data_IF_991745190025
#
_entry.id   IF_991745190025
#
_cell.length_a   1.000
_cell.length_b   1.000
_cell.length_c   1.000
_cell.angle_alpha   90.00
_cell.angle_beta   90.00
_cell.angle_gamma   90.00
#
_symmetry.space_group_name_H-M   'P 1'
#
loop_
_entity.id
_entity.type
_entity.pdbx_description
1 polymer ?
#
# COMPACT_ATOMS: atom_id res chain seq x y z
N UNK A 1 -6.61 -28.29 12.87
CA UNK A 1 -7.38 -27.19 12.71
C UNK A 1 -6.68 -25.91 11.99
N UNK A 2 -6.95 -25.47 10.90
CA UNK A 2 -6.50 -25.05 9.78
C UNK A 2 -6.57 -23.18 9.94
N UNK A 3 -5.48 -22.67 10.60
CA UNK A 3 -6.02 -20.36 10.87
C UNK A 3 -5.94 -20.06 9.49
N UNK A 4 -6.91 -18.93 9.33
CA UNK A 4 -6.08 -17.72 8.55
C UNK A 4 -5.56 -17.06 8.83
N UNK A 5 -4.81 -16.48 7.42
CA UNK A 5 -3.75 -15.27 7.12
C UNK A 5 -4.11 -13.98 8.37
N UNK A 6 -5.58 -13.91 8.48
CA UNK A 6 -6.10 -12.66 9.21
C UNK A 6 -5.90 -12.82 10.66
N UNK A 7 -6.48 -14.44 11.13
CA UNK A 7 -5.73 -14.80 12.61
C UNK A 7 -3.61 -14.31 12.99
N UNK A 8 -3.45 -15.16 11.77
CA UNK A 8 -1.68 -14.40 12.07
C UNK A 8 -1.57 -12.95 12.14
N UNK A 9 -2.34 -12.12 11.00
CA UNK A 9 -1.92 -10.73 11.38
C UNK A 9 -2.54 -10.25 12.29
N UNK A 10 -3.50 -10.78 13.19
CA UNK A 10 -3.97 -10.29 14.31
C UNK A 10 -2.56 -9.77 15.22
N UNK A 11 -2.17 -11.66 15.44
CA UNK A 11 -0.92 -11.82 16.65
C UNK A 11 0.25 -10.36 16.64
N UNK A 12 0.31 -9.48 15.47
CA UNK A 12 1.72 -8.73 14.88
C UNK A 12 1.27 -7.91 15.38
N UNK A 13 2.25 -7.35 15.94
CA UNK A 13 2.42 -5.76 16.26
C UNK A 13 1.88 -4.77 15.91
N UNK A 14 1.47 -4.83 14.42
CA UNK A 14 0.82 -3.81 13.82
C UNK A 14 1.60 -2.28 13.89
N UNK A 15 2.81 -1.97 13.70
CA UNK A 15 3.77 -1.26 14.16
C UNK A 15 3.63 -0.24 12.30
N UNK A 16 3.79 -1.23 11.59
CA UNK A 16 4.14 -1.09 10.29
C UNK A 16 5.77 0.08 9.76
N UNK A 17 6.37 -0.66 10.91
CA UNK A 17 8.30 0.22 11.43
C UNK A 17 8.88 0.62 10.41
N UNK A 18 8.86 -0.68 9.46
CA UNK A 18 10.00 -1.24 8.60
C UNK A 18 11.01 -1.83 9.10
N UNK A 19 11.33 -2.04 10.17
CA UNK A 19 12.27 -2.55 11.19
C UNK A 19 13.47 -3.78 10.21
N UNK A 20 12.56 -4.53 9.75
CA UNK A 20 12.48 -5.67 9.45
C UNK A 20 12.66 -6.17 7.92
N UNK A 21 12.90 -4.68 7.35
CA UNK A 21 12.79 -4.47 5.46
C UNK A 21 11.06 -4.82 5.37
N UNK A 22 9.98 -4.78 6.28
CA UNK A 22 8.97 -4.83 5.30
C UNK A 22 8.41 -3.73 5.56
N UNK A 23 7.70 -3.18 4.52
CA UNK A 23 7.00 -1.89 4.71
C UNK A 23 6.00 -1.97 5.99
N UNK A 24 5.33 -3.32 5.78
CA UNK A 24 3.85 -3.31 7.11
C UNK A 24 4.21 -4.62 7.35
N UNK A 25 3.07 -4.73 8.75
CA UNK A 25 3.17 -5.92 9.52
C UNK A 25 2.72 -6.89 8.35
N UNK A 26 1.72 -6.36 7.39
CA UNK A 26 0.97 -7.18 6.67
C UNK A 26 1.90 -8.15 5.71
N UNK A 27 2.88 -7.32 5.11
CA UNK A 27 3.78 -7.67 4.30
C UNK A 27 4.75 -9.08 5.16
N UNK A 28 4.71 -8.71 6.48
CA UNK A 28 6.15 -9.81 7.50
C UNK A 28 4.82 -10.79 7.58
N UNK A 29 3.12 -10.92 8.15
CA UNK A 29 2.70 -11.86 8.02
C UNK A 29 2.29 -12.99 6.99
N UNK A 30 2.33 -12.33 5.64
CA UNK A 30 2.81 -12.90 4.49
C UNK A 30 4.03 -14.13 4.36
N UNK A 31 4.58 -13.39 4.40
CA UNK A 31 5.84 -14.03 3.99
C UNK A 31 6.31 -15.06 5.50
N UNK A 32 5.40 -15.00 6.77
CA UNK A 32 5.75 -15.91 7.59
C UNK A 32 4.88 -17.01 7.48
N UNK A 33 3.58 -16.30 6.84
CA UNK A 33 2.82 -17.80 6.50
C UNK A 33 3.01 -18.64 5.76
N UNK A 34 3.66 -17.96 4.34
CA UNK A 34 4.65 -18.98 3.47
C UNK A 34 6.25 -19.48 3.64
N UNK A 35 6.48 -18.82 4.75
CA UNK A 35 7.72 -19.49 4.39
C UNK A 35 8.95 -18.66 4.38
N UNK A 36 9.02 -17.52 4.11
CA UNK A 36 9.49 -16.74 3.67
C UNK A 36 10.51 -15.58 4.47
N UNK A 37 9.72 -15.60 5.39
CA UNK A 37 10.72 -15.09 6.78
C UNK A 37 10.28 -15.78 7.87
N UNK A 38 10.98 -15.67 9.24
CA UNK A 38 10.81 -16.13 10.21
C UNK A 38 10.21 -15.11 11.22
N UNK A 39 9.13 -15.39 12.36
CA UNK A 39 9.14 -14.34 13.00
C UNK A 39 9.51 -13.95 14.13
N UNK A 40 10.62 -14.56 14.02
CA UNK A 40 12.02 -13.61 14.95
C UNK A 40 12.86 -12.85 14.07
N UNK A 41 12.01 -12.37 12.92
CA UNK A 41 13.17 -11.59 12.24
C UNK A 41 12.32 -10.28 12.71
N UNK A 42 11.20 -10.32 13.00
CA UNK A 42 10.56 -9.28 13.04
C UNK A 42 10.86 -8.76 15.10
N UNK A 43 11.67 -7.38 15.13
CA UNK A 43 12.08 -7.13 15.75
C UNK A 43 11.29 -6.77 17.32
N UNK A 44 10.34 -6.43 17.15
CA UNK A 44 9.02 -6.32 18.06
C UNK A 44 8.33 -7.72 18.76
N UNK A 45 7.97 -8.60 17.68
CA UNK A 45 8.00 -10.01 17.70
C UNK A 45 8.63 -10.49 19.33
N UNK A 46 10.01 -10.42 19.01
CA UNK A 46 10.71 -11.16 19.82
C UNK A 46 11.00 -9.95 21.31
N UNK A 47 10.42 -9.31 21.45
CA UNK A 47 9.72 -8.38 22.52
C UNK A 47 9.16 -8.94 23.66
N UNK A 48 9.64 -9.05 25.10
CA UNK A 48 8.45 -9.83 26.10
C UNK A 48 7.37 -9.38 26.37
N UNK A 49 6.75 -8.45 25.87
CA UNK A 49 5.43 -8.00 25.97
C UNK A 49 4.58 -9.13 24.77
N UNK A 50 5.22 -9.13 23.47
CA UNK A 50 4.44 -10.46 22.66
C UNK A 50 5.05 -11.16 22.63
N UNK A 51 5.72 -12.15 24.12
CA UNK A 51 6.13 -13.24 23.59
C UNK A 51 4.80 -14.62 24.01
N UNK A 52 3.45 -14.29 24.48
CA UNK A 52 2.77 -14.83 24.11
C UNK A 52 2.19 -14.95 22.80
N UNK A 53 2.16 -14.04 21.21
CA UNK A 53 2.15 -13.86 20.44
C UNK A 53 2.85 -14.23 19.47
N UNK A 54 4.19 -14.56 19.73
CA UNK A 54 5.32 -15.28 19.27
C UNK A 54 5.20 -16.86 18.99
N UNK A 55 4.38 -17.08 20.36
CA UNK A 55 4.67 -18.95 20.97
C UNK A 55 2.98 -19.37 20.31
N UNK A 56 2.32 -18.57 20.14
CA UNK A 56 1.31 -18.63 19.16
C UNK A 56 1.06 -18.42 18.02
N UNK A 57 1.65 -17.92 17.10
CA UNK A 57 2.35 -17.63 15.57
C UNK A 57 2.95 -18.78 15.34
N UNK A 58 4.20 -19.59 16.12
CA UNK A 58 4.97 -20.71 15.98
C UNK A 58 3.94 -21.50 15.67
N UNK A 59 2.79 -21.80 16.91
CA UNK A 59 1.62 -22.79 16.84
C UNK A 59 0.96 -22.66 15.97
N UNK A 60 0.28 -21.58 14.88
CA UNK A 60 -0.59 -21.15 13.64
C UNK A 60 -0.06 -21.98 12.65
N UNK A 61 1.86 -21.74 12.65
CA UNK A 61 2.41 -21.99 11.58
C UNK A 61 2.47 -24.08 11.90
N UNK A 62 2.55 -24.49 12.71
CA UNK A 62 2.86 -25.96 12.95
C UNK A 62 1.15 -26.65 12.58
N UNK A 63 -0.08 -26.08 13.01
CA UNK A 63 -1.25 -26.17 12.76
C UNK A 63 -1.80 -25.84 11.12
N UNK A 64 -0.55 -25.20 10.31
CA UNK A 64 -1.23 -24.69 9.13
C UNK A 64 -1.65 -23.36 8.98
N UNK A 65 -1.72 -22.55 8.09
CA UNK A 65 -2.15 -21.26 8.11
C UNK A 65 -2.51 -21.30 6.48
N UNK A 66 -4.00 -21.23 6.17
CA UNK A 66 -4.34 -20.80 5.08
C UNK A 66 -4.19 -19.30 4.36
N UNK A 67 -2.93 -19.23 3.50
CA UNK A 67 -2.52 -18.26 2.65
C UNK A 67 -2.94 -18.10 1.17
N UNK A 68 -3.31 -17.80 -0.01
CA UNK A 68 -3.72 -17.96 -1.26
C UNK A 68 -5.20 -17.53 -1.58
N UNK A 69 -5.32 -17.48 -3.01
CA UNK A 69 -6.90 -17.51 -3.75
C UNK A 69 -7.74 -18.99 -3.70
N UNK A 70 -8.03 -19.69 -2.45
CA UNK A 70 -8.81 -20.73 -2.81
C UNK A 70 -10.09 -20.74 -3.64
N UNK A 71 -10.03 -21.23 -5.46
CA UNK A 71 -11.53 -21.40 -5.63
C UNK A 71 -11.09 -21.91 -6.83
N UNK A 72 -11.49 -23.12 -7.86
CA UNK A 72 -11.66 -23.51 -9.08
C UNK A 72 -13.12 -22.55 -9.66
N UNK A 73 -12.61 -21.96 -10.51
CA UNK A 73 -13.81 -21.66 -11.25
C UNK A 73 -13.89 -22.11 -12.97
N UNK A 74 -14.81 -22.95 -13.48
CA UNK A 74 -14.63 -23.26 -15.17
C UNK A 74 -14.48 -21.31 -15.44
N UNK A 75 -13.82 -21.06 -15.75
CA UNK A 75 -14.13 -19.89 -16.55
C UNK A 75 -14.15 -19.96 -18.20
N UNK A 76 -15.23 -19.57 -18.29
CA UNK A 76 -15.01 -19.66 -20.22
C UNK A 76 -14.24 -19.01 -20.85
N UNK A 77 -13.96 -19.15 -22.23
CA UNK A 77 -12.78 -18.55 -22.87
C UNK A 77 -12.09 -16.77 -23.05
N UNK A 78 -13.58 -16.09 -22.59
CA UNK A 78 -13.05 -14.71 -22.16
C UNK A 78 -13.11 -14.30 -20.88
N UNK A 79 -12.59 -15.25 -20.16
CA UNK A 79 -12.09 -14.76 -18.81
C UNK A 79 -13.54 -14.72 -17.94
N UNK A 80 -14.44 -14.66 -18.53
CA UNK A 80 -15.98 -13.73 -17.69
C UNK A 80 -17.15 -14.80 -17.93
N UNK A 81 -17.42 -15.86 -16.62
CA UNK A 81 -18.58 -16.69 -17.41
C UNK A 81 -20.13 -15.76 -16.76
N UNK A 82 -20.92 -15.86 -17.60
CA UNK A 82 -22.36 -14.94 -17.61
C UNK A 82 -23.24 -16.29 -17.09
N UNK A 83 -24.63 -15.29 -15.84
CA UNK A 83 -25.27 -15.97 -15.11
C UNK A 83 -26.44 -15.42 -15.79
N UNK A 84 -27.23 -16.71 -16.11
CA UNK A 84 -29.12 -16.24 -16.71
C UNK A 84 -29.53 -15.45 -15.59
N UNK A 85 -29.96 -14.29 -15.18
CA UNK A 85 -30.67 -13.78 -14.34
C UNK A 85 -31.77 -14.59 -13.81
N UNK A 86 -32.11 -14.57 -12.42
CA UNK A 86 -33.65 -15.19 -12.02
C UNK A 86 -34.84 -14.42 -12.97
N UNK A 87 -35.78 -14.72 -12.82
CA UNK A 87 -37.33 -13.87 -13.73
C UNK A 87 -37.10 -13.08 -12.92
N UNK A 88 -36.97 -12.39 -11.29
CA UNK A 88 -37.11 -11.50 -11.23
C UNK A 88 -36.30 -10.23 -11.40
N UNK A 89 -35.13 -10.64 -12.14
CA UNK A 89 -34.11 -9.91 -13.01
C UNK A 89 -34.12 -10.10 -15.00
N UNK A 90 -35.41 -10.20 -15.00
CA UNK A 90 -35.12 -10.24 -16.72
C UNK A 90 -34.77 -9.38 -17.22
N UNK A 91 -34.25 -9.50 -18.53
CA UNK A 91 -33.03 -8.46 -19.32
C UNK A 91 -32.23 -8.06 -18.55
N UNK A 92 -31.80 -7.95 -17.76
CA UNK A 92 -30.55 -8.04 -17.04
C UNK A 92 -29.56 -9.33 -17.72
N UNK A 93 -28.20 -9.05 -17.12
CA UNK A 93 -27.01 -9.79 -16.82
C UNK A 93 -26.27 -9.66 -15.43
N UNK A 94 -25.94 -11.21 -15.11
CA UNK A 94 -24.92 -11.31 -14.07
C UNK A 94 -23.98 -11.75 -14.64
N UNK A 95 -22.81 -11.53 -14.15
CA UNK A 95 -21.07 -11.85 -14.73
C UNK A 95 -20.51 -12.28 -13.57
N UNK A 96 -19.99 -13.09 -13.75
CA UNK A 96 -18.87 -13.73 -12.93
C UNK A 96 -17.24 -13.61 -13.28
N UNK A 97 -16.13 -13.08 -12.73
CA UNK A 97 -15.11 -13.08 -13.63
C UNK A 97 -13.85 -13.02 -12.85
N UNK A 98 -12.75 -14.29 -12.30
CA UNK A 98 -12.01 -14.37 -11.38
C UNK A 98 -10.21 -13.90 -12.50
N UNK A 99 -9.85 -12.77 -11.32
CA UNK A 99 -8.57 -12.22 -11.79
C UNK A 99 -7.62 -13.08 -11.87
N UNK A 100 -7.41 -14.61 -12.29
CA UNK A 100 -6.75 -15.10 -12.68
C UNK A 100 -4.96 -14.94 -12.70
N UNK A 101 -4.46 -13.87 -13.43
CA UNK A 101 -3.78 -13.27 -13.92
C UNK A 101 -3.89 -11.92 -13.45
N UNK A 102 -2.10 -12.32 -12.86
CA UNK A 102 -1.59 -10.89 -12.29
C UNK A 102 -1.24 -10.03 -12.82
N UNK A 103 -0.31 -8.93 -12.77
CA UNK A 103 0.15 -7.83 -14.19
C UNK A 103 1.38 -8.80 -14.71
N UNK A 104 1.83 -9.41 -13.84
CA UNK A 104 3.23 -10.63 -14.45
C UNK A 104 2.78 -11.86 -15.22
N UNK A 105 1.70 -11.81 -15.74
CA UNK A 105 0.81 -13.11 -16.14
C UNK A 105 0.36 -14.29 -15.72
N UNK A 106 0.24 -15.88 -15.64
CA UNK A 106 0.09 -16.66 -14.36
C UNK A 106 0.28 -16.56 -13.53
N UNK A 107 0.20 -15.70 -12.41
CA UNK A 107 1.00 -15.41 -11.04
C UNK A 107 0.62 -16.85 -9.57
N UNK A 108 1.73 -16.86 -9.93
CA UNK A 108 1.69 -17.60 -8.45
C UNK A 108 1.26 -17.07 -7.21
N UNK A 109 -0.08 -17.22 -6.78
CA UNK A 109 -1.31 -16.70 -5.99
C UNK A 109 -0.68 -16.98 -4.11
N UNK A 110 0.68 -17.18 -4.30
CA UNK A 110 1.88 -18.15 -3.02
C UNK A 110 0.96 -16.59 -1.90
N UNK A 111 0.93 -15.37 -1.65
CA UNK A 111 0.82 -14.43 -0.84
C UNK A 111 -1.01 -14.01 -1.01
N UNK A 112 -1.48 -14.30 -1.82
CA UNK A 112 -3.21 -13.89 -2.09
C UNK A 112 -3.31 -12.87 -2.85
N UNK A 113 -4.32 -12.76 -3.50
CA UNK A 113 -4.47 -12.29 -4.60
C UNK A 113 -4.72 -10.27 -4.30
N UNK A 114 -5.71 -9.91 -3.69
CA UNK A 114 -5.93 -8.78 -3.14
C UNK A 114 -5.55 -8.45 -1.50
N UNK A 115 -4.79 -7.37 -0.99
CA UNK A 115 -4.94 -7.07 0.39
C UNK A 115 -6.17 -7.05 1.07
N UNK A 116 -6.79 -7.03 1.84
CA UNK A 116 -8.08 -6.82 2.10
C UNK A 116 -8.31 -5.59 3.36
N UNK A 117 -7.16 -5.35 3.90
CA UNK A 117 -7.33 -4.01 4.24
C UNK A 117 -6.88 -3.15 3.17
N UNK A 118 -6.08 -3.12 2.40
CA UNK A 118 -6.04 -1.83 1.08
C UNK A 118 -7.06 -2.26 0.47
N UNK A 119 -7.52 -3.43 -0.04
CA UNK A 119 -9.04 -3.30 -0.48
C UNK A 119 -10.16 -2.56 -0.15
N UNK A 120 -10.42 -2.83 1.26
CA UNK A 120 -11.54 -2.15 1.53
C UNK A 120 -11.11 -0.36 2.09
N UNK A 121 -9.95 0.03 2.15
CA UNK A 121 -9.41 1.33 2.04
C UNK A 121 -9.60 1.94 0.94
N UNK A 122 -9.29 1.22 -0.21
CA UNK A 122 -9.34 1.72 -1.47
C UNK A 122 -10.79 1.92 -2.27
N UNK A 123 -11.59 0.62 -1.78
CA UNK A 123 -12.98 1.27 -2.23
C UNK A 123 -13.68 2.50 -1.31
N UNK A 124 -13.37 2.76 0.06
CA UNK A 124 -13.92 3.55 0.61
C UNK A 124 -13.56 5.30 0.66
N UNK A 125 -12.39 4.91 0.46
CA UNK A 125 -11.74 6.46 0.39
C UNK A 125 -11.82 6.77 -1.30
N UNK A 126 -12.16 6.02 -2.83
CA UNK A 126 -12.31 5.95 -3.77
C UNK A 126 -13.16 7.14 -4.35
N UNK A 127 -14.23 7.63 -3.75
CA UNK A 127 -15.76 8.35 -4.00
C UNK A 127 -16.14 7.56 -5.07
N UNK A 128 -16.14 6.51 -5.87
CA UNK A 128 -16.28 6.62 -7.29
C UNK A 128 -17.64 5.29 -6.63
N UNK A 129 -17.95 5.25 -5.49
CA UNK A 129 -18.99 4.06 -5.23
C UNK A 129 -19.88 4.52 -3.83
N UNK A 130 -21.01 4.87 -4.39
CA UNK A 130 -22.51 5.33 -3.52
C UNK A 130 -22.63 4.44 -1.95
N UNK A 131 -22.26 3.31 -2.19
CA UNK A 131 -22.30 2.39 -0.93
C UNK A 131 -21.59 1.11 -1.22
N UNK A 132 -20.39 1.86 -0.06
CA UNK A 132 -19.24 0.36 0.04
C UNK A 132 -19.59 -0.11 1.59
N UNK A 133 -20.20 -1.84 1.53
CA UNK A 133 -19.54 -2.05 2.55
C UNK A 133 -18.41 -3.45 2.66
N UNK A 134 -17.95 -3.20 2.92
CA UNK A 134 -16.33 -4.10 3.33
C UNK A 134 -15.96 -4.48 4.43
N UNK A 135 -15.42 -5.89 4.52
CA UNK A 135 -14.96 -6.84 5.95
C UNK A 135 -13.42 -7.30 5.55
N UNK A 136 -12.31 -7.03 5.56
CA UNK A 136 -10.98 -7.10 6.06
C UNK A 136 -10.53 -8.78 6.22
N UNK A 137 -11.79 -8.91 7.17
CA UNK A 137 -11.58 -10.28 7.96
C UNK A 137 -12.01 -11.85 7.61
N UNK A 138 -13.10 -11.75 6.55
CA UNK A 138 -13.78 -11.66 5.41
C UNK A 138 -13.12 -11.92 3.84
N UNK A 139 -12.67 -10.62 4.20
CA UNK A 139 -12.30 -10.41 2.81
C UNK A 139 -12.87 -10.52 1.38
N UNK A 140 -14.08 -9.81 1.65
CA UNK A 140 -15.08 -9.28 0.72
C UNK A 140 -15.53 -8.17 1.20
N UNK A 141 -16.07 -7.66 -0.15
CA UNK A 141 -16.66 -6.24 -0.30
C UNK A 141 -18.15 -6.04 -0.79
N UNK A 142 -19.24 -5.47 -0.60
CA UNK A 142 -20.10 -4.94 -1.11
C UNK A 142 -19.93 -3.69 -2.10
N UNK A 143 -20.29 -3.37 -3.03
CA UNK A 143 -20.34 -1.91 -3.46
C UNK A 143 -21.46 -2.05 -4.76
N UNK A 144 -21.84 -0.91 -4.38
CA UNK A 144 -23.79 -0.29 -5.48
C UNK A 144 -23.46 0.65 -6.36
N UNK A 145 -23.24 0.65 -8.02
CA UNK A 145 -22.34 1.51 -8.97
C UNK A 145 -23.54 0.67 -10.08
N UNK A 146 -24.79 2.13 -10.43
CA UNK A 146 -25.37 2.54 -11.42
C UNK A 146 -26.40 1.26 -11.45
N UNK A 147 -27.05 1.38 -10.15
CA UNK A 147 -28.12 0.22 -9.55
C UNK A 147 -27.57 -1.22 -9.87
N UNK A 148 -26.42 -1.17 -10.30
CA UNK A 148 -25.37 -2.66 -9.97
C UNK A 148 -24.84 -2.96 -8.85
N UNK A 149 -25.35 -4.02 -8.53
CA UNK A 149 -24.59 -4.81 -6.99
C UNK A 149 -23.14 -5.75 -7.60
N UNK A 150 -22.25 -5.03 -6.74
CA UNK A 150 -21.08 -6.10 -7.05
C UNK A 150 -20.45 -7.10 -6.00
N UNK A 151 -20.35 -7.57 -5.82
CA UNK A 151 -18.89 -8.42 -5.00
C UNK A 151 -18.08 -8.98 -5.64
N UNK A 152 -16.95 -8.35 -4.63
CA UNK A 152 -15.21 -8.19 -4.61
C UNK A 152 -14.96 -9.42 -3.41
N UNK A 153 -14.05 -9.95 -3.66
CA UNK A 153 -13.61 -10.81 -2.83
C UNK A 153 -11.45 -11.31 -2.78
N UNK A 154 -11.66 -11.24 -2.16
CA UNK A 154 -9.71 -10.93 -2.13
C UNK A 154 -8.61 -12.05 -2.58
N UNK A 155 -9.56 -13.42 -3.31
CA UNK A 155 -8.96 -14.21 -3.80
C UNK A 155 -9.21 -13.42 -5.65
N UNK A 156 -9.26 -12.16 -5.72
CA UNK A 156 -9.25 -11.82 -7.36
C UNK A 156 -10.71 -11.88 -7.79
N UNK A 157 -12.08 -12.62 -7.07
CA UNK A 157 -13.16 -12.78 -7.83
C UNK A 157 -14.18 -11.46 -7.49
N UNK A 158 -14.73 -11.13 -8.95
CA UNK A 158 -15.44 -9.92 -8.71
C UNK A 158 -17.06 -10.57 -9.60
N UNK A 159 -18.08 -10.52 -8.94
CA UNK A 159 -19.14 -10.58 -9.31
C UNK A 159 -20.03 -9.46 -9.66
N UNK A 160 -20.50 -9.44 -10.50
CA UNK A 160 -21.35 -8.39 -11.07
C UNK A 160 -22.96 -8.51 -11.29
N UNK A 161 -23.90 -8.05 -10.34
CA UNK A 161 -25.50 -8.48 -11.01
C UNK A 161 -25.97 -7.04 -11.42
N UNK A 162 -27.25 -7.52 -12.28
CA UNK A 162 -27.81 -6.86 -12.96
C UNK A 162 -27.39 -5.48 -13.89
N UNK A 163 -26.04 -6.01 -14.20
CA UNK A 163 -25.83 -4.99 -15.41
C UNK A 163 -26.90 -5.25 -16.76
N UNK A 164 -26.36 -4.12 -17.97
CA UNK A 164 -27.44 -4.04 -18.72
C UNK A 164 -27.08 -4.79 -19.90
N UNK A 165 -25.62 -4.82 -19.72
CA UNK A 165 -25.80 -5.86 -21.13
C UNK A 165 -24.01 -6.46 -21.15
N UNK A 166 -23.40 -7.06 -21.62
CA UNK A 166 -21.85 -7.71 -21.72
C UNK A 166 -21.02 -6.74 -21.24
N UNK A 167 -21.38 -5.54 -22.13
CA UNK A 167 -20.13 -4.94 -22.19
C UNK A 167 -20.05 -3.68 -20.66
N UNK A 168 -21.70 -3.88 -20.75
CA UNK A 168 -21.35 -3.11 -19.36
C UNK A 168 -21.07 -3.96 -17.79
N UNK A 169 -21.29 -5.22 -17.91
CA UNK A 169 -20.44 -6.01 -17.06
C UNK A 169 -19.17 -5.82 -16.98
N UNK A 170 -18.37 -6.27 -18.02
CA UNK A 170 -16.99 -6.14 -18.47
C UNK A 170 -16.61 -4.38 -17.90
N UNK A 171 -17.33 -3.54 -18.21
CA UNK A 171 -16.85 -1.98 -17.67
C UNK A 171 -17.07 -1.88 -16.21
N UNK A 172 -17.81 -2.62 -16.07
CA UNK A 172 -17.88 -2.42 -14.54
C UNK A 172 -16.67 -3.15 -13.86
N UNK A 173 -16.47 -4.30 -14.50
CA UNK A 173 -15.46 -5.20 -13.47
C UNK A 173 -14.00 -4.65 -13.33
N UNK A 174 -13.88 -3.94 -14.91
CA UNK A 174 -12.56 -3.25 -15.54
C UNK A 174 -12.47 -1.95 -14.03
N UNK A 175 -13.62 -1.38 -14.39
CA UNK A 175 -13.26 -0.38 -13.55
C UNK A 175 -12.66 -0.43 -11.86
N UNK A 176 -13.57 -1.70 -11.35
CA UNK A 176 -13.79 -2.06 -9.74
C UNK A 176 -12.20 -2.77 -9.75
N UNK A 177 -11.69 -3.10 -10.70
CA UNK A 177 -10.02 -3.93 -10.88
C UNK A 177 -9.00 -2.90 -10.90
N UNK A 178 -8.97 -1.57 -11.90
CA UNK A 178 -8.19 -0.57 -11.52
C UNK A 178 -8.41 0.11 -10.56
N UNK A 179 -10.03 0.72 -9.88
CA UNK A 179 -9.78 1.30 -8.65
C UNK A 179 -9.01 0.37 -7.57
N UNK A 180 -8.83 -1.07 -7.56
CA UNK A 180 -8.00 -2.11 -6.53
C UNK A 180 -6.75 -2.46 -6.73
N UNK A 181 -5.69 -1.55 -7.48
CA UNK A 181 -4.75 -1.75 -8.61
C UNK A 181 -3.86 -1.73 -7.29
N UNK A 182 -3.67 -0.61 -6.67
CA UNK A 182 -2.64 -0.96 -5.02
C UNK A 182 -2.89 -1.57 -4.36
N UNK A 183 -4.36 -2.70 -4.48
CA UNK A 183 -4.61 -3.53 -3.31
C UNK A 183 -3.67 -4.80 -3.77
N UNK A 184 -3.55 -4.69 -5.02
CA UNK A 184 -2.98 -6.36 -5.80
C UNK A 184 -1.64 -6.32 -4.43
N UNK A 185 -1.54 -7.76 -4.20
CA UNK A 185 -0.22 -8.12 -3.58
C UNK A 185 0.77 -8.83 -4.79
N UNK A 186 1.78 -8.54 -4.76
CA UNK A 186 2.89 -8.62 -5.81
C UNK A 186 3.43 -9.92 -5.35
N UNK A 187 3.42 -10.67 -6.06
CA UNK A 187 4.09 -12.26 -6.42
C UNK A 187 5.50 -12.43 -5.92
N UNK A 188 6.40 -11.20 -6.43
CA UNK A 188 7.57 -11.23 -6.48
C UNK A 188 8.32 -11.02 -4.41
N UNK A 189 7.41 -10.22 -4.35
CA UNK A 189 7.55 -9.44 -2.60
C UNK A 189 6.79 -9.82 -1.60
N UNK A 190 5.18 -10.13 -1.60
CA UNK A 190 4.23 -9.73 -0.70
C UNK A 190 3.54 -8.85 -0.48
N UNK A 191 4.01 -7.47 -1.02
CA UNK A 191 3.57 -6.12 -0.75
C UNK A 191 2.67 -5.74 -1.48
N UNK A 192 1.88 -5.08 -1.07
CA UNK A 192 0.67 -4.46 -1.36
C UNK A 192 0.91 -3.65 -2.70
N UNK A 193 0.53 -3.14 -4.02
CA UNK A 193 0.80 -2.89 -5.00
C UNK A 193 1.06 -0.62 -4.50
N UNK A 194 0.63 -0.23 -3.45
CA UNK A 194 0.64 0.75 -3.04
C UNK A 194 1.77 0.83 -2.08
N UNK A 195 2.54 -0.66 -1.49
CA UNK A 195 4.00 -0.65 -0.70
C UNK A 195 4.73 -0.53 -1.68
N UNK A 196 4.65 -1.26 -2.63
CA UNK A 196 5.82 -0.95 -4.24
C UNK A 196 5.27 0.49 -4.56
N UNK A 197 4.22 1.09 -4.90
CA UNK A 197 4.50 2.25 -5.49
C UNK A 197 5.14 3.19 -4.23
N UNK A 198 4.91 2.88 -3.16
CA UNK A 198 5.73 3.87 -2.09
C UNK A 198 7.51 3.67 -1.72
N UNK A 199 7.59 2.59 -2.72
CA UNK A 199 9.59 2.48 -2.45
C UNK A 199 9.79 1.56 -1.47
N UNK A 200 9.28 1.10 -0.74
CA UNK A 200 9.51 -0.01 0.55
C UNK A 200 9.54 -1.29 0.13
N UNK A 201 9.89 -1.69 -0.88
CA UNK A 201 10.14 -3.08 -1.28
C UNK A 201 11.69 -3.15 -1.66
N UNK A 202 12.35 -3.92 -0.85
CA UNK A 202 13.95 -4.43 -1.09
C UNK A 202 14.48 -5.51 -2.30
N UNK A 203 13.21 -6.40 -2.67
CA UNK A 203 13.03 -7.53 -3.43
C UNK A 203 13.30 -7.32 -5.45
N UNK A 204 12.51 -6.31 -5.31
CA UNK A 204 12.34 -5.38 -6.74
C UNK A 204 13.08 -4.10 -6.89
N UNK A 205 14.75 -3.78 -6.52
CA UNK A 205 15.02 -2.23 -6.32
C UNK A 205 15.64 -2.12 -7.82
N UNK A 206 15.80 -3.82 -8.27
CA UNK A 206 16.68 -3.19 -9.64
C UNK A 206 15.90 -3.84 -11.00
N UNK A 207 14.71 -4.07 -10.78
CA UNK A 207 13.20 -4.31 -12.09
C UNK A 207 12.36 -3.54 -11.37
N UNK A 208 11.96 -3.42 -12.74
CA UNK A 208 9.97 -3.10 -12.83
C UNK A 208 9.30 -3.88 -11.72
N UNK A 209 8.56 -3.55 -10.69
CA UNK A 209 7.64 -4.28 -10.40
C UNK A 209 6.86 -4.76 -11.23
N UNK A 210 6.38 -5.77 -10.99
CA UNK A 210 5.19 -6.31 -12.39
C UNK A 210 4.22 -5.85 -12.10
N UNK A 211 3.42 -6.04 -10.56
CA UNK A 211 2.40 -4.85 -10.23
C UNK A 211 2.21 -3.40 -10.71
N UNK A 212 2.98 -2.80 -10.37
CA UNK A 212 3.04 -1.81 -11.00
C UNK A 212 3.44 -1.37 -12.83
N UNK A 213 4.25 -2.40 -13.39
CA UNK A 213 4.49 -2.66 -14.78
C UNK A 213 3.13 -3.09 -15.69
N UNK A 214 2.48 -4.00 -15.27
CA UNK A 214 1.95 -5.10 -15.64
C UNK A 214 0.42 -4.24 -15.38
N UNK A 215 -0.01 -3.52 -14.79
CA UNK A 215 -1.36 -3.29 -14.60
C UNK A 215 -2.38 -3.59 -13.80
N UNK A 216 -3.25 -3.48 -13.68
CA UNK A 216 -4.53 -3.72 -13.28
C UNK A 216 -5.11 -5.06 -13.87
N UNK A 217 -5.32 -6.42 -13.60
CA UNK A 217 -5.68 -6.98 -14.74
C UNK A 217 -7.16 -7.05 -15.42
N UNK A 218 -7.18 -7.04 -16.66
CA UNK A 218 -8.32 -7.21 -17.39
C UNK A 218 -8.58 -8.80 -17.68
N UNK A 219 -10.10 -8.84 -17.51
CA UNK A 219 -10.30 -10.10 -17.02
C UNK A 219 -10.76 -10.50 -18.92
N UNK A 220 -10.56 -9.75 -20.02
CA UNK A 220 -10.60 -10.22 -21.47
C UNK A 220 -9.27 -9.97 -22.39
N UNK A 221 -8.06 -10.09 -21.43
CA UNK A 221 -6.34 -9.49 -22.13
C UNK A 221 -6.43 -11.62 -21.60
N UNK A 222 -5.69 -12.31 -22.38
CA UNK A 222 -4.83 -13.34 -22.27
C UNK A 222 -3.21 -13.34 -21.84
N UNK A 223 -3.24 -12.08 -22.71
CA UNK A 223 -0.97 -12.02 -22.33
C UNK A 223 -1.09 -10.27 -22.72
N UNK A 224 -0.04 -9.89 -21.45
CA UNK A 224 0.53 -8.76 -22.00
C UNK A 224 2.03 -8.46 -22.28
N UNK A 225 2.36 -7.52 -23.61
CA UNK A 225 3.68 -7.31 -23.83
C UNK A 225 4.55 -7.33 -22.64
N UNK A 226 6.00 -7.70 -22.28
CA UNK A 226 6.57 -7.19 -21.50
C UNK A 226 6.43 -6.07 -21.66
N UNK A 227 6.30 -4.96 -20.48
CA UNK A 227 6.58 -3.89 -20.33
C UNK A 227 8.28 -3.13 -19.82
N UNK A 228 8.94 -2.41 -20.90
CA UNK A 228 9.87 -1.46 -21.09
C UNK A 228 10.10 -1.00 -19.58
N UNK A 229 11.62 -0.84 -18.64
CA UNK A 229 11.92 0.35 -17.65
C UNK A 229 11.98 1.54 -18.40
N UNK A 230 11.50 2.39 -17.76
CA UNK A 230 12.21 3.93 -17.45
C UNK A 230 12.41 4.39 -16.08
N UNK A 231 12.67 5.72 -15.96
CA UNK A 231 12.83 6.50 -14.85
C UNK A 231 11.73 7.09 -14.29
N UNK A 232 11.80 7.55 -12.83
CA UNK A 232 10.41 8.36 -12.42
C UNK A 232 10.64 10.34 -13.38
N UNK A 233 11.57 10.31 -13.95
CA UNK A 233 11.99 11.87 -14.59
C UNK A 233 10.94 11.88 -15.57
N UNK A 234 11.20 10.92 -16.28
CA UNK A 234 10.63 10.57 -17.81
C UNK A 234 8.77 10.13 -17.79
N UNK A 235 8.36 9.77 -16.32
CA UNK A 235 7.12 9.42 -16.20
C UNK A 235 6.62 10.53 -15.61
N UNK A 236 7.51 11.63 -14.98
CA UNK A 236 6.68 13.20 -14.47
C UNK A 236 6.75 13.76 -16.06
N UNK A 237 7.45 13.44 -16.50
CA UNK A 237 7.55 14.78 -18.05
C UNK A 237 6.43 14.07 -18.68
N UNK A 238 6.24 12.60 -18.51
CA UNK A 238 4.71 12.18 -19.65
C UNK A 238 3.41 13.13 -19.40
N UNK A 239 3.32 13.33 -17.66
CA UNK A 239 1.81 13.67 -17.04
C UNK A 239 1.91 15.29 -17.51
N UNK A 240 2.98 15.84 -18.17
CA UNK A 240 2.34 17.34 -18.29
C UNK A 240 1.23 17.38 -19.54
N UNK A 241 1.82 16.10 -20.54
CA UNK A 241 0.62 15.75 -21.73
C UNK A 241 -0.71 15.35 -21.54
N UNK A 242 -0.56 15.01 -20.19
CA UNK A 242 -2.04 13.68 -20.11
C UNK A 242 -3.29 14.78 -19.66
N UNK A 243 -4.47 14.20 -20.24
CA UNK A 243 -5.48 14.99 -20.08
C UNK A 243 -5.68 14.96 -18.74
N UNK A 244 -5.50 14.15 -17.80
CA UNK A 244 -5.93 13.81 -16.20
C UNK A 244 -4.72 14.33 -16.04
N UNK A 245 -3.73 15.25 -16.18
CA UNK A 245 -3.27 15.90 -15.28
C UNK A 245 -3.00 16.90 -13.91
N UNK A 246 -4.16 17.29 -14.46
CA UNK A 246 -5.24 18.01 -13.05
C UNK A 246 -4.90 17.20 -11.71
N UNK A 247 -5.15 16.34 -11.36
CA UNK A 247 -5.47 15.27 -10.72
C UNK A 247 -3.65 14.79 -10.11
N UNK A 248 -2.93 14.80 -10.93
CA UNK A 248 -1.53 14.75 -10.60
C UNK A 248 -1.53 16.11 -10.33
N UNK A 249 -1.54 17.19 -10.58
CA UNK A 249 -0.85 18.67 -10.15
C UNK A 249 -1.36 18.91 -8.69
N UNK A 250 -2.47 18.60 -8.33
CA UNK A 250 -3.61 18.88 -7.11
C UNK A 250 -3.39 17.85 -6.13
N UNK A 251 -2.85 16.66 -6.39
CA UNK A 251 -2.51 15.56 -5.44
C UNK A 251 -0.75 16.11 -5.16
N UNK A 252 -0.54 16.38 -5.80
CA UNK A 252 1.47 16.82 -5.52
C UNK A 252 1.24 18.24 -4.59
N UNK A 253 0.40 19.37 -5.21
CA UNK A 253 0.05 20.51 -4.32
C UNK A 253 -0.33 20.13 -2.98
N UNK A 254 -1.39 19.26 -2.66
CA UNK A 254 -1.56 18.90 -1.49
C UNK A 254 -0.59 17.78 -0.35
N UNK A 255 0.26 17.09 -1.07
CA UNK A 255 1.31 16.53 -0.88
C UNK A 255 2.66 17.78 0.13
N UNK A 256 2.50 18.40 -1.00
CA UNK A 256 3.47 19.77 -0.54
C UNK A 256 3.32 20.27 0.87
N UNK A 257 1.90 20.69 0.91
CA UNK A 257 1.11 21.33 1.64
C UNK A 257 1.21 20.00 3.47
N UNK A 258 1.32 19.03 2.61
CA UNK A 258 1.31 17.38 4.22
C UNK A 258 2.85 17.68 4.34
N UNK A 259 3.56 17.62 3.45
CA UNK A 259 4.97 17.76 4.04
C UNK A 259 5.60 18.75 4.88
N UNK A 260 5.07 20.24 4.94
CA UNK A 260 5.27 21.15 5.66
C UNK A 260 4.40 21.45 6.38
N UNK A 261 3.11 20.86 6.50
CA UNK A 261 2.48 20.51 8.22
C UNK A 261 2.93 19.01 8.60
N UNK A 262 3.42 18.64 8.26
CA UNK A 262 4.31 17.34 8.99
C UNK A 262 5.51 17.68 9.55
N UNK A 263 6.06 18.76 8.70
CA UNK A 263 7.32 19.21 9.34
C UNK A 263 6.79 20.41 10.51
N UNK A 264 6.11 21.46 10.50
CA UNK A 264 5.78 21.68 11.73
C UNK A 264 5.13 21.03 12.86
N UNK A 265 4.06 20.47 12.76
CA UNK A 265 3.92 19.39 13.81
C UNK A 265 5.09 19.01 14.41
N UNK A 266 6.13 18.19 13.48
CA UNK A 266 7.08 17.45 13.77
C UNK A 266 7.96 19.11 14.82
N UNK A 267 8.15 19.73 14.74
CA UNK A 267 8.69 20.96 15.57
C UNK A 267 7.64 20.94 16.65
N UNK A 268 6.40 21.77 16.72
CA UNK A 268 5.81 21.91 17.94
C UNK A 268 5.99 20.36 18.42
N UNK A 269 5.80 18.93 18.32
CA UNK A 269 5.94 17.93 19.17
C UNK A 269 7.67 18.04 19.54
N UNK A 270 8.76 18.51 19.08
CA UNK A 270 9.82 18.98 20.24
C UNK A 270 9.89 19.45 20.76
N UNK A 271 9.04 20.67 20.91
CA UNK A 271 8.70 21.48 21.50
C UNK A 271 7.84 21.56 22.50
N UNK A 272 7.21 19.94 23.02
CA UNK A 272 6.19 19.50 23.47
C UNK A 272 4.75 20.07 23.70
N UNK A 273 4.39 20.57 22.34
CA UNK A 273 3.12 20.62 21.63
C UNK A 273 2.24 19.59 20.97
N UNK A 274 1.14 19.29 21.79
CA UNK A 274 0.68 18.46 21.01
C UNK A 274 -0.42 19.29 20.09
N UNK A 275 -0.15 19.83 18.55
CA UNK A 275 -1.49 20.27 17.54
C UNK A 275 -2.53 19.37 17.17
N UNK A 276 -3.64 18.91 17.80
CA UNK A 276 -4.46 18.08 17.86
C UNK A 276 -5.40 18.44 16.13
N UNK A 277 -5.42 19.38 16.14
CA UNK A 277 -6.29 20.02 14.83
C UNK A 277 -5.23 19.83 13.58
N UNK A 278 -3.74 20.21 13.95
CA UNK A 278 -2.87 20.01 12.62
C UNK A 278 -2.80 18.35 12.30
N UNK A 279 -2.94 17.82 13.32
CA UNK A 279 -2.90 16.20 12.77
C UNK A 279 -4.37 15.87 12.43
N UNK A 280 -5.17 16.32 12.34
CA UNK A 280 -6.41 15.96 11.59
C UNK A 280 -6.65 16.69 10.68
N UNK A 281 -6.04 17.72 9.86
CA UNK A 281 -5.76 18.21 8.56
C UNK A 281 -4.70 17.96 8.38
N UNK A 282 -3.85 16.83 8.34
CA UNK A 282 -2.69 16.19 7.81
C UNK A 282 -2.90 14.81 6.99
N UNK A 283 -4.19 14.04 8.04
CA UNK A 283 -5.07 13.31 7.80
C UNK A 283 -5.73 13.22 6.91
N UNK A 284 -6.42 14.48 6.99
CA UNK A 284 -7.91 14.66 5.49
C UNK A 284 -6.97 15.18 4.45
N UNK A 285 -5.43 15.60 4.40
CA UNK A 285 -5.07 15.68 3.10
C UNK A 285 -4.10 14.71 2.70
N UNK A 286 -3.75 13.29 3.50
CA UNK A 286 -3.33 12.30 2.80
C UNK A 286 -4.74 11.68 2.23
N UNK A 287 -5.95 11.46 3.23
CA UNK A 287 -7.07 11.01 2.49
C UNK A 287 -7.64 11.60 0.76
N UNK A 288 -7.27 13.08 1.06
CA UNK A 288 -7.60 13.73 -0.14
C UNK A 288 -6.49 12.85 -1.33
N UNK A 289 -5.31 13.12 -1.14
CA UNK A 289 -4.27 13.21 -2.10
C UNK A 289 -4.69 11.36 -2.63
N UNK A 290 -5.07 10.72 -1.76
CA UNK A 290 -5.37 8.95 -2.19
C UNK A 290 -6.41 9.01 -3.04
N UNK A 291 -7.76 10.03 -2.59
CA UNK A 291 -9.01 10.03 -3.99
C UNK A 291 -8.51 10.21 -5.18
N UNK A 292 -7.39 11.36 -5.30
CA UNK A 292 -7.13 11.59 -6.43
C UNK A 292 -5.55 11.00 -7.23
N UNK A 293 -5.28 9.79 -6.19
CA UNK A 293 -4.21 9.12 -7.14
C UNK A 293 -5.44 7.74 -8.09
N UNK A 294 -6.26 7.15 -7.08
CA UNK A 294 -7.35 6.31 -7.65
C UNK A 294 -8.10 7.06 -9.27
N UNK A 295 -8.51 8.22 -8.90
CA UNK A 295 -8.99 9.06 -9.82
C UNK A 295 -8.46 9.11 -10.80
N UNK A 296 -7.06 9.42 -10.82
CA UNK A 296 -6.00 9.04 -11.87
C UNK A 296 -5.85 8.13 -12.55
N UNK A 297 -5.77 7.04 -11.58
CA UNK A 297 -5.77 5.55 -12.02
C UNK A 297 -7.29 5.47 -13.03
N UNK A 298 -8.11 5.47 -12.28
CA UNK A 298 -9.52 5.14 -13.48
C UNK A 298 -9.40 5.89 -14.48
N UNK A 299 -9.21 7.16 -14.71
CA UNK A 299 -9.61 8.12 -16.01
C UNK A 299 -8.44 8.33 -16.89
N UNK A 300 -7.06 8.06 -16.57
CA UNK A 300 -6.13 7.67 -17.42
C UNK A 300 -6.00 6.68 -18.32
N UNK A 301 -6.35 6.32 -19.33
CA UNK A 301 -6.52 5.43 -20.34
C UNK A 301 -5.76 4.66 -20.67
N UNK A 302 -4.03 4.88 -20.84
CA UNK A 302 -2.79 4.18 -20.59
C UNK A 302 -2.33 3.37 -19.21
N UNK A 303 -2.48 2.38 -19.06
CA UNK A 303 -1.76 1.63 -17.93
C UNK A 303 -0.36 2.48 -17.51
N UNK A 304 0.65 2.37 -18.43
CA UNK A 304 2.14 2.88 -17.78
C UNK A 304 1.62 3.97 -17.05
N UNK A 305 0.53 5.46 -17.94
CA UNK A 305 0.87 6.40 -17.43
C UNK A 305 0.11 6.21 -16.07
N UNK A 306 -1.13 5.57 -15.85
CA UNK A 306 -1.99 5.19 -14.87
C UNK A 306 -1.02 4.82 -13.54
N UNK A 307 0.16 4.02 -13.78
CA UNK A 307 0.68 3.35 -12.37
C UNK A 307 1.28 4.52 -11.84
N UNK A 308 1.27 5.58 -12.38
CA UNK A 308 1.68 7.49 -11.67
C UNK A 308 0.64 7.53 -10.34
N UNK A 309 -0.51 7.02 -10.38
CA UNK A 309 -1.40 7.27 -9.36
C UNK A 309 -1.24 6.30 -8.15
N UNK A 310 -0.72 5.44 -8.96
CA UNK A 310 -0.65 3.81 -7.33
C UNK A 310 1.07 4.45 -6.83
N UNK A 311 2.31 5.26 -7.46
CA UNK A 311 3.07 6.11 -6.87
C UNK A 311 2.45 6.96 -5.96
N UNK A 312 1.54 8.23 -6.25
CA UNK A 312 0.68 9.56 -5.67
C UNK A 312 0.36 8.30 -4.19
N UNK A 313 -0.56 7.15 -4.24
CA UNK A 313 -1.07 6.38 -3.74
C UNK A 313 0.18 6.14 -2.22
N UNK A 314 1.03 5.62 -3.09
CA UNK A 314 2.37 4.78 -2.37
C UNK A 314 3.18 6.06 -1.26
N UNK A 315 3.20 7.18 -2.15
CA UNK A 315 3.89 8.54 -1.21
C UNK A 315 2.84 9.00 0.02
N UNK A 316 1.80 8.93 -0.17
CA UNK A 316 0.52 9.15 0.62
C UNK A 316 0.23 8.16 1.99
N UNK A 317 0.62 7.13 1.54
CA UNK A 317 0.63 5.44 2.49
C UNK A 317 1.66 6.35 3.65
N UNK A 318 2.92 6.67 2.69
CA UNK A 318 4.42 6.65 3.45
C UNK A 318 4.27 7.87 4.51
N UNK A 319 3.55 9.10 3.74
CA UNK A 319 2.84 9.87 4.70
C UNK A 319 2.35 9.84 5.83
N UNK A 320 1.48 9.12 5.68
CA UNK A 320 0.30 8.48 6.76
C UNK A 320 0.85 7.41 7.61
N UNK A 321 1.76 6.71 7.60
CA UNK A 321 2.70 6.15 8.72
C UNK A 321 3.38 7.12 9.32
N UNK A 322 4.31 8.39 8.71
CA UNK A 322 4.88 9.51 9.41
C UNK A 322 3.89 9.77 10.32
N UNK A 323 2.89 10.43 9.81
CA UNK A 323 1.79 10.45 10.83
C UNK A 323 1.32 9.83 11.98
N UNK A 324 1.01 8.70 11.84
CA UNK A 324 1.00 7.53 12.52
C UNK A 324 2.12 7.30 13.83
N UNK A 325 3.25 7.95 13.14
CA UNK A 325 5.27 7.69 13.92
C UNK A 325 4.90 8.96 15.06
N UNK A 326 4.42 10.26 14.06
CA UNK A 326 4.32 11.26 15.45
C UNK A 326 2.86 11.00 16.18
N UNK A 327 1.98 10.59 16.57
CA UNK A 327 1.09 10.49 17.12
C UNK A 327 1.65 9.42 17.98
N UNK A 328 2.21 8.47 18.07
CA UNK A 328 2.93 7.54 19.25
C UNK A 328 3.37 8.22 19.79
N UNK A 329 4.71 9.49 19.32
CA UNK A 329 5.45 10.27 19.74
C UNK A 329 5.10 10.86 20.56
N UNK A 330 4.02 11.63 20.40
CA UNK A 330 2.47 12.40 21.11
C UNK A 330 2.41 11.46 22.55
N UNK A 331 2.40 10.31 22.86
CA UNK A 331 2.19 9.76 23.77
C UNK A 331 3.17 9.58 24.52
N UNK A 332 4.74 9.56 23.94
CA UNK A 332 5.61 9.82 24.69
C UNK A 332 6.79 11.60 25.27
N UNK A 333 5.76 12.60 24.79
CA UNK A 333 6.54 13.69 24.59
C UNK A 333 7.60 14.12 25.89
N UNK A 334 7.28 13.93 27.05
CA UNK A 334 8.50 13.82 28.16
C UNK A 334 9.86 12.95 27.66
N UNK A 335 9.78 11.80 27.19
CA UNK A 335 10.52 11.45 26.15
C UNK A 335 11.79 11.84 25.15
N UNK A 336 10.64 12.65 24.63
CA UNK A 336 11.47 13.44 23.51
C UNK A 336 12.29 15.03 24.22
N UNK A 337 12.54 15.34 25.53
CA UNK A 337 13.07 16.13 25.96
C UNK A 337 14.59 15.57 25.85
N UNK A 338 14.76 14.26 25.93
CA UNK A 338 16.03 13.64 25.95
C UNK A 338 17.35 13.93 24.76
N UNK A 339 18.15 14.66 24.76
CA UNK A 339 19.05 15.44 23.53
C UNK A 339 19.31 14.56 22.81
N UNK A 340 19.41 13.37 22.93
CA UNK A 340 19.79 12.42 22.00
C UNK A 340 18.67 10.94 21.86
N UNK A 341 17.69 11.61 21.99
CA UNK A 341 16.15 11.07 21.53
C UNK A 341 15.82 12.12 20.41
N UNK A 342 15.99 13.76 20.67
CA UNK A 342 15.61 14.96 20.35
C UNK A 342 16.54 14.98 18.81
N UNK A 343 17.77 14.77 19.01
CA UNK A 343 18.74 14.67 17.81
C UNK A 343 18.19 13.66 16.89
N UNK A 344 17.88 12.25 17.29
CA UNK A 344 17.35 11.51 16.51
C UNK A 344 16.14 11.38 15.46
N UNK A 345 15.48 12.08 16.66
CA UNK A 345 13.91 12.45 16.24
C UNK A 345 13.91 13.76 14.83
N UNK A 346 14.52 14.67 15.39
CA UNK A 346 15.36 15.73 14.35
C UNK A 346 15.46 15.41 12.61
N UNK A 347 16.33 14.13 12.93
CA UNK A 347 17.13 13.47 12.00
C UNK A 347 16.67 12.82 11.34
N UNK A 348 15.18 12.28 11.58
CA UNK A 348 14.36 10.84 10.87
C UNK A 348 13.67 12.27 10.12
N UNK A 349 13.01 13.21 10.57
CA UNK A 349 12.33 14.23 10.17
C UNK A 349 12.85 15.09 9.23
N UNK A 350 14.01 14.97 8.83
CA UNK A 350 15.11 15.81 7.74
C UNK A 350 15.09 14.75 6.81
N UNK A 351 15.57 13.38 7.31
CA UNK A 351 15.29 12.56 6.07
C UNK A 351 13.85 12.38 5.42
N UNK A 352 12.73 12.56 6.25
CA UNK A 352 11.51 12.44 5.61
C UNK A 352 10.72 13.26 4.78
N UNK A 353 11.61 14.98 5.03
CA UNK A 353 11.25 16.21 4.46
C UNK A 353 12.24 16.35 3.12
N UNK A 354 13.17 15.65 3.17
CA UNK A 354 14.28 15.51 1.91
C UNK A 354 14.39 14.46 1.23
N UNK A 355 13.51 12.99 1.83
CA UNK A 355 13.64 12.61 1.16
C UNK A 355 12.04 12.62 -0.11
N UNK A 356 10.98 13.38 0.34
CA UNK A 356 10.05 13.69 -0.76
C UNK A 356 10.43 14.82 -1.58
N UNK A 357 11.05 16.05 -1.11
CA UNK A 357 11.92 17.20 -1.97
C UNK A 357 12.69 16.30 -2.57
N UNK A 358 13.62 15.71 -2.56
CA UNK A 358 14.28 15.35 -3.84
C UNK A 358 13.60 14.64 -4.82
N UNK A 359 12.23 13.96 -4.52
CA UNK A 359 11.19 13.15 -5.43
C UNK A 359 10.77 14.08 -6.31
N UNK A 360 10.36 15.42 -5.68
CA UNK A 360 9.56 16.28 -5.84
C UNK A 360 10.64 17.06 -7.21
N UNK A 361 11.55 17.73 -6.83
CA UNK A 361 13.20 18.31 -7.36
C UNK A 361 13.59 17.32 -8.51
N UNK A 362 13.16 16.31 -8.86
CA UNK A 362 13.86 15.11 -9.52
C UNK A 362 15.65 15.26 -9.54
N UNK A 363 16.09 15.67 -7.93
CA UNK A 363 17.60 15.37 -7.53
C UNK A 363 17.85 14.43 -6.76
N UNK A 364 18.48 13.52 -8.08
CA UNK A 364 19.28 11.90 -7.53
C UNK A 364 20.18 12.44 -6.49
N UNK A 365 21.33 13.58 -6.59
CA UNK A 365 21.91 13.95 -5.43
C UNK A 365 21.71 14.20 -4.32
N UNK A 366 20.21 14.46 -3.82
CA UNK A 366 19.95 14.92 -2.78
C UNK A 366 19.09 13.81 -2.19
N UNK A 367 18.84 12.36 -3.39
CA UNK A 367 18.41 11.09 -3.10
C UNK A 367 19.45 10.47 -2.60
N UNK A 368 20.66 10.31 -2.77
CA UNK A 368 22.20 9.95 -2.74
C UNK A 368 22.16 10.70 -0.99
N UNK A 369 21.78 11.52 -0.98
CA UNK A 369 22.61 12.04 0.61
C UNK A 369 21.31 12.26 1.57
N UNK A 370 20.34 11.68 1.11
CA UNK A 370 19.12 11.05 1.85
C UNK A 370 19.48 9.42 2.29
N UNK A 371 20.03 8.94 1.61
CA UNK A 371 20.28 7.23 1.40
C UNK A 371 21.36 7.16 2.77
N UNK A 372 22.64 8.19 2.29
CA UNK A 372 23.61 8.29 3.16
C UNK A 372 23.15 8.74 4.27
N UNK A 373 22.50 9.54 4.88
CA UNK A 373 21.77 10.03 5.72
C UNK A 373 21.03 8.98 6.78
N UNK A 374 20.49 8.00 6.33
CA UNK A 374 19.55 7.24 6.74
C UNK A 374 20.22 6.03 7.28
N UNK A 375 21.28 5.79 6.22
CA UNK A 375 22.69 4.41 7.44
C UNK A 375 23.14 5.14 8.11
N UNK A 376 23.51 5.82 8.41
CA UNK A 376 24.20 6.67 9.53
C UNK A 376 22.95 6.84 10.90
N UNK A 377 21.60 7.55 10.58
CA UNK A 377 20.57 7.39 10.93
C UNK A 377 20.59 6.14 11.71
N UNK A 378 20.93 5.11 11.07
CA UNK A 378 20.62 3.71 11.36
C UNK A 378 21.27 3.03 12.40
N UNK A 379 22.57 3.73 11.92
CA UNK A 379 23.50 2.92 13.01
C UNK A 379 23.55 3.74 14.74
N UNK A 380 23.54 5.15 14.86
CA UNK A 380 23.31 5.52 16.00
C UNK A 380 21.62 5.11 16.61
N UNK A 381 20.53 4.68 15.67
CA UNK A 381 19.06 4.57 16.07
C UNK A 381 19.55 2.93 17.04
N UNK A 382 20.48 2.26 16.17
CA UNK A 382 20.21 0.90 16.33
C UNK A 382 21.37 0.88 17.73
N UNK A 383 22.23 1.75 18.25
CA UNK A 383 22.64 1.54 19.57
C UNK A 383 21.70 2.41 20.49
N UNK A 384 21.33 3.44 20.49
CA UNK A 384 19.89 3.60 21.23
C UNK A 384 18.88 2.78 21.45
N UNK A 385 18.65 1.77 20.55
CA UNK A 385 17.50 1.31 20.42
C UNK A 385 17.82 -0.16 21.60
N UNK A 386 19.17 -0.35 21.33
CA UNK A 386 19.14 -1.55 22.49
C UNK A 386 19.23 -1.32 23.75
N UNK A 387 20.17 -0.47 24.17
CA UNK A 387 20.05 0.41 25.39
C UNK A 387 18.98 1.18 26.33
N UNK A 388 17.62 1.22 25.53
CA UNK A 388 16.71 1.78 26.02
C UNK A 388 15.52 1.30 26.35
N UNK A 389 14.97 1.67 27.75
CA UNK A 389 13.68 0.92 27.64
C UNK A 389 12.31 1.68 27.05
N UNK A 390 12.77 2.81 26.58
CA UNK A 390 11.56 3.54 25.97
C UNK A 390 11.69 2.79 24.28
N UNK A 391 11.27 1.43 23.94
CA UNK A 391 11.58 0.72 22.32
C UNK A 391 10.44 1.68 21.25
N UNK A 392 9.28 1.74 22.14
CA UNK A 392 8.26 2.50 21.33
C UNK A 392 8.62 3.46 20.86
N UNK A 393 9.32 4.55 21.86
CA UNK A 393 10.09 5.85 20.89
C UNK A 393 10.73 5.55 19.69
N UNK A 394 11.81 4.66 19.92
CA UNK A 394 12.76 4.35 18.69
C UNK A 394 12.31 4.09 17.38
N UNK A 395 10.69 2.77 17.96
CA UNK A 395 10.08 2.12 16.34
C UNK A 395 9.27 3.40 15.94
N UNK A 396 9.13 4.24 16.52
CA UNK A 396 8.38 5.25 15.75
C UNK A 396 9.31 6.36 15.34
N UNK A 397 9.99 6.90 15.68
CA UNK A 397 11.68 7.96 14.77
C UNK A 397 11.64 7.33 13.68
N UNK A 398 12.11 5.57 13.91
CA UNK A 398 12.71 4.81 12.85
C UNK A 398 11.28 4.97 11.83
N UNK A 399 9.98 4.93 11.71
CA UNK A 399 9.07 4.55 11.03
C UNK A 399 9.17 6.01 10.38
N UNK A 400 9.46 7.23 10.66
CA UNK A 400 9.29 8.27 10.34
C UNK A 400 10.37 8.41 9.01
N UNK A 401 11.64 7.70 9.61
CA UNK A 401 12.53 8.49 8.95
C UNK A 401 12.83 7.00 7.87
N UNK A 402 12.70 5.76 8.01
CA UNK A 402 12.21 4.42 6.74
C UNK A 402 11.24 4.98 6.09
N UNK A 403 10.14 5.52 5.91
CA UNK A 403 9.15 6.11 5.23
C UNK A 403 10.10 6.99 4.37
N UNK A 404 10.75 7.97 4.84
CA UNK A 404 11.10 9.16 3.93
C UNK A 404 12.32 8.63 3.04
N UNK A 405 13.09 7.74 3.37
CA UNK A 405 14.12 6.91 2.96
C UNK A 405 13.43 5.82 1.56
N UNK A 406 12.27 5.71 1.92
CA UNK A 406 11.40 4.97 1.05
C UNK A 406 11.12 5.90 -0.58
N UNK A 407 10.23 6.96 0.15
CA UNK A 407 9.79 7.90 -1.11
C UNK A 407 11.32 8.40 -2.14
N UNK A 408 12.67 8.68 -1.42
CA UNK A 408 13.86 8.91 -1.88
C UNK A 408 14.06 7.86 -3.30
N UNK A 409 14.32 6.51 -2.67
CA UNK A 409 14.26 5.54 -3.34
C UNK A 409 13.56 5.14 -4.81
N UNK A 410 12.40 6.09 -4.74
CA UNK A 410 11.71 5.82 -5.56
C UNK A 410 12.28 6.30 -7.37
N UNK A 411 13.14 7.43 -7.18
CA UNK A 411 14.14 8.08 -7.91
C UNK A 411 14.85 6.84 -8.83
N UNK A 412 15.46 6.29 -8.13
CA UNK A 412 15.88 5.03 -8.87
C UNK A 412 15.47 4.25 -9.25
N UNK A 413 14.27 3.61 -8.49
CA UNK A 413 13.57 2.32 -9.28
C UNK A 413 13.51 2.88 -10.48
N UNK A 414 13.28 1.50 -11.49
CA UNK A 414 12.71 1.47 -12.68
C UNK A 414 11.25 1.13 -12.52
N UNK A 415 10.75 2.00 -13.41
CA UNK A 415 8.99 2.22 -13.54
C UNK A 415 8.44 1.69 -15.44
N UNK A 416 7.52 1.64 -15.41
CA UNK A 416 6.82 1.26 -16.43
C UNK A 416 7.23 2.24 -17.56
N UNK A 417 7.86 2.05 -18.63
CA UNK A 417 7.96 2.95 -19.91
C UNK A 417 6.64 3.05 -20.97
#
# INVERSE_FOLDING_TARGET
MTHTFHELYELMPKKDCGLCNNPSCRTMARKIATGDAKPEQCVNLVRPEYQENLEKIKLYLQQGVEIGAKGTIVVEETGVTYIHPCISEAGRIAAESKLTAGPEGPVDLKFGFFDPIAMCWALNVSGLFREVRCSPKLGVARIIIDDKTVMVFQDGRINVRRAKDKQDAIQTIRLVSRSLWGAIICSCCGNSGLDCGSGGCEECLGKVCPVIGGGPPDPTISSRNKTQATTASTMFDRVKTLKTRHYFDEAVQILDKGFENFQVLSTKLSSGVFDKSGFQELEGRVTNVNQLAIRFIVDTPKIQDAAIGVILGGIALDLSRMVDGLKTLAQYMDKLISPSIQELFVSAVDIAVAGYKALKTMDFNLSDQVKAQYMAFRKKWAEGFRTTPDKDVFVAIEKIATNGYYIARLLAKPVPA
#
